data_IF_117691347442
#
_entry.id   IF_117691347442
#
_cell.length_a   1.000
_cell.length_b   1.000
_cell.length_c   1.000
_cell.angle_alpha   90.00
_cell.angle_beta   90.00
_cell.angle_gamma   90.00
#
_symmetry.space_group_name_H-M   'P 1'
#
loop_
_entity.id
_entity.type
_entity.pdbx_description
1 polymer ?
#
# COMPACT_ATOMS: atom_id res chain seq x y z
N UNK A 1 -22.64 -16.75 -2.43
CA UNK A 1 -22.18 -17.82 -0.55
C UNK A 1 -20.39 -17.31 -0.26
N UNK A 2 -20.31 -17.07 0.47
CA UNK A 2 -18.70 -16.27 0.93
C UNK A 2 -18.03 -17.65 0.65
N UNK A 3 -16.97 -17.91 0.15
CA UNK A 3 -15.86 -18.68 0.40
C UNK A 3 -14.82 -18.27 1.21
N UNK A 4 -13.61 -19.22 1.64
CA UNK A 4 -12.27 -18.70 2.60
C UNK A 4 -11.84 -17.80 1.69
N UNK A 5 -11.62 -17.36 0.67
CA UNK A 5 -11.21 -16.25 0.66
C UNK A 5 -9.73 -16.85 -0.48
N UNK A 6 -9.54 -17.72 -0.22
CA UNK A 6 -8.51 -18.61 -0.99
C UNK A 6 -8.57 -18.60 -2.20
N UNK A 7 -9.68 -19.15 -3.25
CA UNK A 7 -10.19 -19.52 -4.22
C UNK A 7 -10.96 -18.37 -5.04
N UNK A 8 -10.29 -17.36 -5.33
CA UNK A 8 -10.98 -16.02 -6.18
C UNK A 8 -10.89 -14.72 -5.75
N UNK A 9 -9.76 -14.52 -4.59
CA UNK A 9 -9.55 -13.52 -4.36
C UNK A 9 -8.17 -13.10 -4.74
N UNK A 10 -7.27 -12.41 -5.98
CA UNK A 10 -6.41 -11.83 -6.06
C UNK A 10 -6.05 -10.55 -4.67
N UNK A 11 -4.98 -11.32 -4.19
CA UNK A 11 -3.63 -9.80 -3.78
C UNK A 11 -4.24 -8.58 -4.23
N UNK A 12 -5.04 -7.52 -4.00
CA UNK A 12 -4.61 -5.90 -4.65
C UNK A 12 -3.69 -5.93 -3.77
N UNK A 13 -3.30 -6.13 -2.54
CA UNK A 13 -2.42 -5.18 -1.69
C UNK A 13 -2.99 -4.11 -0.88
N UNK A 14 -2.99 -3.08 -0.27
CA UNK A 14 -3.35 -2.33 -0.03
C UNK A 14 -3.87 -0.20 -0.61
N UNK A 15 -4.19 0.11 -0.60
CA UNK A 15 -4.15 1.58 -1.27
C UNK A 15 -4.38 2.43 -0.53
N UNK A 16 -4.10 3.23 -0.94
CA UNK A 16 -3.88 5.13 -0.38
C UNK A 16 -5.14 5.87 -1.00
N UNK A 17 -5.82 6.65 -0.19
CA UNK A 17 -7.25 7.35 -0.48
C UNK A 17 -6.66 8.59 -0.68
N UNK A 18 -7.41 9.79 -1.52
CA UNK A 18 -7.16 10.52 -1.25
C UNK A 18 -8.69 11.39 -1.59
N UNK A 19 -9.47 12.55 -0.86
CA UNK A 19 -10.47 12.79 -1.43
C UNK A 19 -10.48 13.71 -2.97
N UNK A 20 -11.04 13.49 -4.21
CA UNK A 20 -10.94 13.74 -5.54
C UNK A 20 -10.56 15.33 -5.78
N UNK A 21 -11.16 16.35 -4.80
CA UNK A 21 -10.96 17.82 -4.65
C UNK A 21 -9.55 18.23 -4.38
N UNK A 22 -8.61 16.96 -3.48
CA UNK A 22 -7.53 17.38 -3.22
C UNK A 22 -6.10 16.68 -4.15
N UNK A 23 -6.99 15.63 -4.46
CA UNK A 23 -5.87 15.14 -5.75
C UNK A 23 -6.04 16.22 -6.56
N UNK A 24 -6.87 16.33 -7.51
CA UNK A 24 -7.46 17.12 -8.48
C UNK A 24 -6.29 18.46 -8.35
N UNK A 25 -6.32 19.27 -7.25
CA UNK A 25 -5.74 21.00 -6.78
C UNK A 25 -4.37 20.24 -6.79
N UNK A 26 -3.60 19.26 -6.10
CA UNK A 26 -2.21 18.73 -6.17
C UNK A 26 -1.70 17.71 -6.50
N UNK A 27 -1.93 18.02 -7.84
CA UNK A 27 -1.25 16.92 -8.82
C UNK A 27 0.12 16.44 -9.05
N UNK A 28 1.03 17.80 -8.20
CA UNK A 28 2.54 17.22 -8.35
C UNK A 28 2.72 16.62 -6.75
N UNK A 29 1.86 17.12 -5.87
CA UNK A 29 2.11 16.37 -4.36
C UNK A 29 1.84 15.29 -4.07
N UNK A 30 1.33 14.58 -4.72
CA UNK A 30 0.94 13.24 -4.40
C UNK A 30 2.00 12.35 -4.86
N UNK A 31 2.55 12.67 -6.21
CA UNK A 31 3.84 11.84 -6.12
C UNK A 31 5.33 12.11 -5.55
N UNK A 32 5.13 13.18 -4.16
CA UNK A 32 5.96 13.35 -3.71
C UNK A 32 5.60 12.96 -1.88
N UNK A 33 4.61 12.75 -1.80
CA UNK A 33 4.03 11.81 -0.76
C UNK A 33 4.20 10.30 -0.97
N UNK A 34 3.69 9.86 -1.93
CA UNK A 34 4.54 8.32 -2.47
C UNK A 34 5.93 8.15 -2.70
N UNK A 35 6.51 8.89 -2.72
CA UNK A 35 8.33 8.73 -2.57
C UNK A 35 8.39 9.04 -1.39
N UNK A 36 8.26 9.46 -0.46
CA UNK A 36 8.46 10.05 1.03
C UNK A 36 8.25 8.73 1.66
N UNK A 37 6.77 8.09 1.32
CA UNK A 37 6.49 6.96 2.07
C UNK A 37 7.03 5.77 1.73
N UNK A 38 7.62 5.94 0.07
CA UNK A 38 8.42 4.49 0.02
C UNK A 38 9.94 4.74 0.77
N UNK A 39 10.13 5.61 0.74
CA UNK A 39 11.56 5.57 1.41
C UNK A 39 11.50 5.45 2.98
N UNK A 40 10.19 5.05 3.47
CA UNK A 40 10.10 5.17 4.74
C UNK A 40 9.83 3.81 4.73
N UNK A 41 9.20 3.16 3.96
CA UNK A 41 8.92 1.72 3.67
C UNK A 41 10.32 1.17 3.50
N UNK A 42 11.54 1.41 3.06
CA UNK A 42 12.63 1.10 2.24
C UNK A 42 13.45 0.96 3.67
N UNK A 43 13.16 1.95 4.88
CA UNK A 43 14.19 1.93 5.73
C UNK A 43 13.52 0.69 6.65
N UNK A 44 12.59 -0.38 6.66
CA UNK A 44 11.85 -1.14 7.03
C UNK A 44 12.87 -2.34 6.93
N UNK A 45 13.92 -2.79 5.90
CA UNK A 45 14.51 -3.36 5.42
C UNK A 45 16.34 -3.12 5.35
N UNK A 46 16.73 -1.88 5.27
CA UNK A 46 17.73 -0.60 5.46
C UNK A 46 17.77 -1.03 6.73
N UNK A 47 17.15 -0.63 7.28
CA UNK A 47 17.53 -0.84 9.05
C UNK A 47 16.72 -1.71 10.21
N UNK A 48 16.66 -2.63 9.81
CA UNK A 48 15.44 -3.42 10.52
C UNK A 48 15.16 -3.28 12.06
N UNK A 49 16.29 -3.21 12.61
CA UNK A 49 16.29 -3.06 14.25
C UNK A 49 16.04 -1.89 14.59
N UNK A 50 16.42 -0.46 14.13
CA UNK A 50 15.76 0.79 14.37
C UNK A 50 14.50 0.92 14.06
N UNK A 51 13.81 0.04 13.05
CA UNK A 51 12.65 0.23 12.50
C UNK A 51 11.78 -0.47 13.28
N UNK A 52 12.14 -1.69 14.27
CA UNK A 52 11.76 -2.27 15.40
C UNK A 52 11.74 -1.50 16.77
N UNK A 53 12.39 -0.69 16.79
CA UNK A 53 12.64 0.14 18.10
C UNK A 53 11.64 1.16 18.22
N UNK A 54 11.38 1.87 16.86
CA UNK A 54 10.46 2.98 16.67
C UNK A 54 8.86 2.57 16.75
N UNK A 55 8.47 1.20 16.39
CA UNK A 55 7.87 0.68 16.03
C UNK A 55 6.99 0.07 17.58
N UNK A 56 8.47 -0.92 18.15
CA UNK A 56 7.96 -1.33 19.46
C UNK A 56 7.05 0.10 20.30
N UNK A 57 7.90 1.07 20.48
CA UNK A 57 7.38 2.52 21.19
C UNK A 57 6.41 2.63 20.44
N UNK A 58 6.04 2.99 19.53
CA UNK A 58 4.34 3.56 19.10
C UNK A 58 3.11 2.44 19.15
N UNK A 59 3.45 0.95 19.24
CA UNK A 59 2.79 0.48 19.54
C UNK A 59 2.55 0.03 20.56
N UNK A 60 3.22 -0.52 21.59
CA UNK A 60 3.78 -0.67 22.86
C UNK A 60 3.12 -2.06 23.27
N UNK A 61 3.95 -2.51 21.97
CA UNK A 61 4.27 -4.32 22.06
C UNK A 61 4.93 -4.62 22.22
N UNK A 62 5.81 -5.95 23.02
CA UNK A 62 6.92 -6.60 22.74
C UNK A 62 7.62 -6.76 21.60
N UNK A 63 8.56 -6.22 21.85
CA UNK A 63 9.71 -5.85 20.69
C UNK A 63 9.67 -7.14 19.74
N UNK A 64 9.80 -8.58 20.59
CA UNK A 64 9.48 -10.02 19.67
C UNK A 64 8.15 -10.09 18.55
N UNK A 65 7.57 -9.20 19.56
CA UNK A 65 6.11 -9.08 18.38
C UNK A 65 6.11 -8.75 17.43
N UNK A 66 6.74 -7.18 17.55
CA UNK A 66 7.18 -6.52 16.19
C UNK A 66 7.87 -7.23 15.41
N UNK A 67 8.98 -7.64 16.05
CA UNK A 67 10.00 -8.23 14.73
C UNK A 67 9.43 -9.61 13.81
N UNK A 68 8.15 -9.96 14.96
CA UNK A 68 7.45 -11.48 14.50
C UNK A 68 6.41 -10.46 13.44
N UNK A 69 6.07 -9.37 13.66
CA UNK A 69 5.28 -9.01 12.59
C UNK A 69 6.03 -8.77 11.59
N UNK A 70 7.00 -7.59 11.46
CA UNK A 70 7.91 -7.30 10.04
C UNK A 70 8.55 -8.55 9.54
N UNK A 71 8.73 -9.81 10.17
CA UNK A 71 9.19 -11.00 9.23
C UNK A 71 8.41 -11.40 8.22
N UNK A 72 7.05 -11.01 8.63
CA UNK A 72 5.59 -11.01 7.76
C UNK A 72 5.36 -10.74 6.52
N UNK A 73 6.38 -9.37 6.54
CA UNK A 73 5.69 -8.31 5.65
C UNK A 73 6.57 -8.94 4.27
N UNK A 74 5.74 -9.05 3.00
CA UNK A 74 6.51 -8.85 1.68
C UNK A 74 6.64 -7.26 1.61
N UNK A 75 8.16 -7.53 0.81
CA UNK A 75 7.91 -5.87 0.28
C UNK A 75 6.84 -5.47 -0.50
N UNK A 76 6.48 -3.87 0.34
CA UNK A 76 5.44 -3.62 -0.57
C UNK A 76 5.96 -2.27 -1.24
N UNK A 77 6.11 -1.56 -1.57
CA UNK A 77 6.71 -0.90 -2.29
C UNK A 77 5.52 -0.09 -3.11
N UNK A 78 5.53 1.64 -2.48
CA UNK A 78 3.97 2.38 -3.26
C UNK A 78 3.99 2.57 -4.37
N UNK A 79 3.25 2.14 -5.51
CA UNK A 79 3.28 1.70 -6.93
C UNK A 79 1.78 2.74 -7.43
N UNK A 80 2.14 3.55 -8.76
CA UNK A 80 0.65 3.58 -9.50
C UNK A 80 -0.68 2.27 -9.39
N UNK A 81 -1.69 2.81 -9.38
CA UNK A 81 -2.48 1.63 -9.58
C UNK A 81 -2.74 1.42 -11.07
N UNK A 82 -2.47 -0.21 -11.20
CA UNK A 82 -2.24 -0.83 -12.73
C UNK A 82 -3.98 -1.43 -13.09
N UNK A 83 -4.50 -1.56 -14.55
CA UNK A 83 -5.30 -2.18 -14.38
C UNK A 83 -5.80 -3.48 -13.58
N UNK A 84 -4.97 -4.30 -13.34
CA UNK A 84 -5.00 -5.65 -12.85
C UNK A 84 -5.17 -5.25 -11.34
N UNK A 85 -4.80 -3.71 -10.77
CA UNK A 85 -5.46 -3.51 -9.44
C UNK A 85 -6.90 -2.99 -9.40
N UNK A 86 -7.36 -2.43 -10.45
CA UNK A 86 -8.41 -2.13 -10.58
C UNK A 86 -9.41 -3.55 -10.98
N UNK A 87 -9.38 -3.83 -11.67
CA UNK A 87 -9.93 -5.53 -11.86
C UNK A 87 -10.00 -6.47 -11.07
N UNK A 88 -8.91 -7.07 -10.26
CA UNK A 88 -9.05 -7.67 -8.52
C UNK A 88 -9.89 -6.61 -7.59
N UNK A 89 -9.82 -5.15 -7.52
CA UNK A 89 -10.54 -5.01 -6.50
C UNK A 89 -11.50 -4.29 -6.91
N UNK A 90 -12.16 -4.59 -8.58
CA UNK A 90 -12.99 -4.86 -8.72
C UNK A 90 -14.38 -5.98 -8.43
N UNK A 91 -13.68 -7.42 -8.49
CA UNK A 91 -13.99 -8.29 -8.51
C UNK A 91 -14.14 -8.35 -6.53
N UNK A 92 -12.92 -7.89 -5.83
CA UNK A 92 -13.87 -7.73 -4.39
C UNK A 92 -15.56 -6.70 -4.40
N UNK A 93 -15.23 -5.92 -4.89
CA UNK A 93 -16.46 -5.09 -4.56
C UNK A 93 -18.05 -5.98 -5.24
N UNK A 94 -17.77 -6.72 -5.97
CA UNK A 94 -18.99 -7.65 -6.64
C UNK A 94 -18.84 -8.66 -5.97
N UNK A 95 -18.04 -9.41 -5.36
CA UNK A 95 -18.14 -10.51 -4.39
C UNK A 95 -19.10 -10.19 -2.89
N UNK A 96 -18.51 -8.55 -2.45
CA UNK A 96 -19.49 -7.76 -1.49
C UNK A 96 -20.82 -7.87 -1.51
N UNK A 97 -21.12 -7.20 -2.80
CA UNK A 97 -22.81 -6.82 -3.39
C UNK A 97 -22.95 -8.23 -3.52
N UNK A 98 -22.54 -8.73 -4.18
CA UNK A 98 -23.57 -10.22 -4.23
C UNK A 98 -23.40 -11.12 -3.06
N UNK A 99 -22.91 -10.56 -1.80
CA UNK A 99 -22.83 -11.41 -0.82
C UNK A 99 -23.95 -10.32 0.63
N UNK A 100 -24.00 -9.06 0.35
CA UNK A 100 -24.68 -7.84 0.72
C UNK A 100 -24.02 -7.61 1.79
N UNK A 101 -22.90 -7.56 1.56
CA UNK A 101 -21.82 -6.81 3.07
C UNK A 101 -21.72 -5.27 2.32
N UNK A 102 -22.11 -4.84 1.23
CA UNK A 102 -22.75 -3.13 0.47
C UNK A 102 -23.87 -3.50 -0.31
N UNK A 103 -24.72 -2.21 0.51
CA UNK A 103 -25.98 -2.06 -0.06
C UNK A 103 -25.78 -2.06 -1.77
N UNK A 104 -24.87 -1.16 -2.19
CA UNK A 104 -24.93 -1.13 -3.59
C UNK A 104 -23.49 -1.24 -4.38
N UNK A 105 -23.98 -1.27 -5.53
CA UNK A 105 -22.67 -1.94 -6.80
C UNK A 105 -21.75 -0.62 -6.62
N UNK A 106 -20.27 -1.01 -6.64
CA UNK A 106 -19.67 0.23 -6.76
C UNK A 106 -18.78 -0.64 -8.06
N UNK A 107 -18.45 1.12 -9.04
CA UNK A 107 -17.68 0.56 -9.90
C UNK A 107 -16.41 1.75 -9.86
N UNK A 108 -14.97 0.48 -9.79
CA UNK A 108 -13.69 0.68 -9.78
C UNK A 108 -12.43 1.52 -10.33
N UNK A 109 -13.60 1.77 -11.01
CA UNK A 109 -12.54 2.57 -12.28
C UNK A 109 -13.41 4.11 -12.30
N UNK A 110 -14.70 4.13 -11.54
CA UNK A 110 -14.76 5.62 -11.78
C UNK A 110 -13.99 6.51 -10.88
N UNK A 111 -12.96 5.58 -9.57
CA UNK A 111 -12.47 6.39 -8.48
C UNK A 111 -11.03 6.00 -8.47
N UNK A 112 -10.52 5.27 -9.58
CA UNK A 112 -9.45 4.98 -9.43
C UNK A 112 -8.62 7.01 -10.54
N UNK A 113 -7.57 6.84 -9.69
CA UNK A 113 -6.64 8.28 -10.09
C UNK A 113 -6.48 7.52 -11.39
N UNK A 114 -6.35 8.28 -12.50
CA UNK A 114 -5.26 8.18 -13.35
C UNK A 114 -3.45 7.76 -13.12
N UNK A 115 -2.88 7.04 -13.78
CA UNK A 115 -1.67 6.83 -13.16
C UNK A 115 -0.74 7.80 -12.58
N UNK A 116 -0.28 8.43 -11.64
CA UNK A 116 0.81 9.32 -11.60
C UNK A 116 2.36 8.98 -11.41
N UNK A 117 2.94 9.05 -12.58
CA UNK A 117 4.14 8.53 -11.97
C UNK A 117 4.78 8.41 -11.04
N UNK A 118 5.05 7.41 -10.12
CA UNK A 118 6.59 7.69 -9.06
C UNK A 118 7.55 7.91 -10.17
N UNK A 119 8.57 8.67 -10.05
CA UNK A 119 9.61 8.56 -9.70
C UNK A 119 10.66 7.58 -9.48
N UNK A 120 10.86 5.95 -10.13
CA UNK A 120 11.95 5.42 -9.51
C UNK A 120 13.48 6.03 -9.58
N UNK A 121 13.34 6.16 -8.00
CA UNK A 121 15.10 6.13 -7.43
C UNK A 121 15.91 5.57 -7.80
N UNK A 122 16.77 6.11 -8.50
CA UNK A 122 18.21 4.93 -8.84
C UNK A 122 18.85 5.16 -7.75
N UNK A 123 19.25 3.94 -6.72
CA UNK A 123 20.12 4.13 -6.00
C UNK A 123 21.62 4.51 -6.19
N UNK A 124 21.83 5.77 -6.40
CA UNK A 124 23.03 6.17 -6.00
C UNK A 124 23.84 5.77 -4.75
N UNK A 125 24.39 4.52 -4.69
CA UNK A 125 25.02 4.39 -3.55
C UNK A 125 26.61 5.66 -2.95
N UNK A 126 26.20 6.27 -2.56
CA UNK A 126 27.33 7.37 -2.52
C UNK A 126 28.11 6.38 -0.85
N UNK A 127 29.33 5.85 -1.22
CA UNK A 127 30.08 5.42 -0.51
C UNK A 127 30.61 6.08 0.89
N UNK A 128 30.22 5.46 1.98
CA UNK A 128 30.34 5.77 3.11
C UNK A 128 31.79 5.80 3.42
N UNK A 129 33.05 6.50 2.84
CA UNK A 129 34.21 5.91 3.54
C UNK A 129 34.45 6.25 5.00
N UNK A 130 35.83 5.47 5.80
CA UNK A 130 35.50 5.05 6.92
C UNK A 130 35.89 6.10 8.01
#
# INVERSE_FOLDING_TARGET
>A
MLTDGRNGLSNSGSFYLAARPFAERNPDLIPQIFNALNQAEALTRANPEGSIEIMTRQLGLPQDVVASYFSHRPDSPISPITARDIENQQQTADLFYQNRLIPKPIRVADVATPAVPVTAQRQTNTEVTP
#
